data_IF_891907404534
#
_entry.id   IF_891907404534
#
_cell.length_a   1.000
_cell.length_b   1.000
_cell.length_c   1.000
_cell.angle_alpha   90.00
_cell.angle_beta   90.00
_cell.angle_gamma   90.00
#
_symmetry.space_group_name_H-M   'P 1'
#
loop_
_entity.id
_entity.type
_entity.pdbx_description
1 polymer ?
#
# COMPACT_ATOMS: atom_id res chain seq x y z
N UNK A 1 -4.30 -35.98 11.58
CA UNK A 1 -3.55 -34.74 11.83
C UNK A 1 -2.77 -34.27 10.29
N UNK A 2 -3.37 -33.19 9.76
CA UNK A 2 -2.97 -32.64 8.60
C UNK A 2 -1.72 -31.41 8.50
N UNK A 3 -0.73 -32.11 8.51
CA UNK A 3 0.28 -31.66 8.22
C UNK A 3 0.71 -30.54 6.71
N UNK A 4 0.11 -31.09 6.04
CA UNK A 4 -0.02 -30.66 4.68
C UNK A 4 -0.73 -28.80 5.22
N UNK A 5 -1.74 -28.98 5.46
CA UNK A 5 -2.54 -27.85 5.76
C UNK A 5 -1.81 -26.62 6.67
N UNK A 6 -1.12 -27.28 7.67
CA UNK A 6 -0.47 -26.48 8.95
C UNK A 6 0.70 -25.74 7.80
N UNK A 7 1.81 -26.22 6.85
CA UNK A 7 2.62 -25.97 6.39
C UNK A 7 1.94 -25.21 5.08
N UNK A 8 0.80 -25.20 4.60
CA UNK A 8 0.70 -24.34 3.63
C UNK A 8 0.14 -22.66 4.44
N UNK A 9 -0.29 -22.84 5.53
CA UNK A 9 -0.54 -21.63 6.32
C UNK A 9 -0.17 -20.85 6.99
N UNK A 10 1.75 -21.78 7.43
CA UNK A 10 3.55 -21.19 7.21
C UNK A 10 3.81 -20.33 6.47
N UNK A 11 3.41 -20.91 4.87
CA UNK A 11 4.47 -19.97 3.82
C UNK A 11 3.37 -18.92 3.56
N UNK A 12 1.84 -18.87 3.41
CA UNK A 12 0.73 -17.86 3.35
C UNK A 12 1.07 -16.77 4.08
N UNK A 13 1.53 -17.17 5.28
CA UNK A 13 1.83 -16.16 6.99
C UNK A 13 3.21 -15.37 6.15
N UNK A 14 4.54 -16.01 5.65
CA UNK A 14 5.59 -15.79 5.49
C UNK A 14 5.59 -14.67 4.66
N UNK A 15 4.78 -14.97 3.32
CA UNK A 15 4.29 -13.51 2.05
C UNK A 15 3.49 -12.81 2.34
N UNK A 16 2.64 -12.77 3.35
CA UNK A 16 1.81 -11.76 4.07
C UNK A 16 2.75 -10.66 4.56
N UNK A 17 3.64 -11.76 5.74
CA UNK A 17 5.08 -10.56 6.86
C UNK A 17 5.84 -10.02 5.15
N UNK A 18 6.59 -10.40 4.27
CA UNK A 18 7.28 -9.89 3.28
C UNK A 18 6.75 -8.92 2.90
N UNK A 19 5.26 -8.98 2.09
CA UNK A 19 4.60 -8.04 1.48
C UNK A 19 4.12 -6.75 2.03
N UNK A 20 4.24 -6.72 3.76
CA UNK A 20 3.99 -5.85 5.08
C UNK A 20 4.73 -5.46 4.93
N UNK A 21 5.54 -5.56 4.97
CA UNK A 21 7.39 -5.23 5.23
C UNK A 21 7.50 -4.46 3.85
N UNK A 22 7.21 -4.66 3.10
CA UNK A 22 7.50 -3.68 1.17
C UNK A 22 6.56 -2.56 1.54
N UNK A 23 5.50 -3.06 1.80
CA UNK A 23 4.54 -1.50 2.08
C UNK A 23 4.75 -0.51 2.35
N UNK A 24 5.00 -1.27 4.23
CA UNK A 24 4.83 -0.39 4.79
C UNK A 24 6.69 0.69 4.88
N UNK A 25 7.68 -0.36 3.92
CA UNK A 25 9.20 0.79 3.22
C UNK A 25 8.69 1.81 2.24
N UNK A 26 7.14 1.88 1.75
CA UNK A 26 6.82 2.44 0.59
C UNK A 26 5.92 3.76 1.53
N UNK A 27 5.72 3.71 3.18
CA UNK A 27 4.99 4.66 3.75
C UNK A 27 3.10 4.30 3.91
N UNK A 28 3.24 3.12 3.86
CA UNK A 28 1.90 2.44 3.98
C UNK A 28 1.97 1.98 5.03
N UNK A 29 0.80 2.27 6.15
CA UNK A 29 0.55 2.37 7.60
C UNK A 29 -0.29 0.82 7.87
N UNK A 30 -0.30 -0.36 8.47
CA UNK A 30 -1.30 -1.50 8.49
C UNK A 30 -2.49 -1.03 9.46
N UNK A 31 -3.26 -1.81 9.08
CA UNK A 31 -4.59 -1.40 9.32
C UNK A 31 -5.51 -2.51 10.41
N UNK A 32 -6.08 -2.63 11.58
CA UNK A 32 -6.75 -3.59 11.75
C UNK A 32 -5.82 -4.78 12.28
N UNK A 33 -7.01 -5.81 11.91
CA UNK A 33 -6.22 -7.38 12.17
C UNK A 33 -5.96 -8.19 10.99
N UNK A 34 -4.81 -9.24 11.09
CA UNK A 34 -4.76 -9.85 9.90
C UNK A 34 -6.14 -10.54 9.65
N UNK A 35 -6.78 -11.25 8.25
CA UNK A 35 -7.99 -11.47 8.27
C UNK A 35 -7.91 -13.09 7.51
N UNK A 36 -8.61 -14.10 7.58
CA UNK A 36 -7.89 -14.85 6.72
C UNK A 36 -9.28 -15.09 5.74
N UNK A 37 -8.82 -14.46 4.36
CA UNK A 37 -9.58 -14.45 3.18
C UNK A 37 -9.13 -15.24 2.12
N UNK A 38 -10.48 -16.11 1.68
CA UNK A 38 -10.19 -16.91 0.29
C UNK A 38 -9.48 -18.12 0.62
N UNK A 39 -9.48 -18.78 1.83
CA UNK A 39 -7.72 -19.96 1.81
C UNK A 39 -6.40 -18.94 2.20
N UNK A 40 -6.65 -18.02 2.41
CA UNK A 40 -5.22 -16.83 2.28
C UNK A 40 -5.07 -15.92 3.92
N UNK A 41 -4.21 -15.10 4.04
CA UNK A 41 -3.97 -14.25 4.91
C UNK A 41 -4.42 -13.03 4.07
N UNK A 42 -4.46 -11.34 4.66
CA UNK A 42 -4.92 -10.83 4.05
C UNK A 42 -4.94 -9.63 5.18
N UNK A 43 -4.02 -8.43 5.00
CA UNK A 43 -3.88 -7.01 6.38
C UNK A 43 -4.29 -6.20 4.95
N UNK A 44 -5.30 -5.48 5.56
CA UNK A 44 -5.83 -3.88 5.11
C UNK A 44 -4.39 -3.16 5.54
N UNK A 45 -4.59 -2.45 4.39
CA UNK A 45 -2.89 -1.03 4.52
C UNK A 45 -3.68 0.22 3.89
N UNK A 46 -3.56 1.28 4.61
CA UNK A 46 -3.89 2.77 4.57
C UNK A 46 -2.56 3.37 3.90
N UNK A 47 -2.84 4.12 3.20
CA UNK A 47 -2.06 4.88 2.18
C UNK A 47 -1.89 6.34 2.78
N UNK A 48 -0.78 7.19 3.49
CA UNK A 48 -0.77 8.25 3.40
C UNK A 48 -1.14 9.12 2.19
N UNK A 49 -1.98 9.61 1.62
CA UNK A 49 -2.39 9.94 0.63
C UNK A 49 -1.11 11.48 0.83
N UNK A 50 -0.34 11.66 0.10
CA UNK A 50 0.94 12.84 0.19
C UNK A 50 -0.30 14.26 -0.24
N UNK A 51 -0.11 15.16 0.79
CA UNK A 51 -0.83 16.37 0.52
C UNK A 51 -0.55 16.60 -1.02
N UNK A 52 -0.98 16.50 -1.90
CA UNK A 52 -0.67 17.30 -2.89
C UNK A 52 -0.72 18.80 -2.69
N UNK A 53 0.56 19.10 -2.89
CA UNK A 53 1.11 20.79 -2.66
C UNK A 53 0.13 21.32 -3.67
N UNK A 54 -1.11 21.57 -2.74
CA UNK A 54 -2.04 22.77 -3.24
C UNK A 54 -1.14 23.94 -3.31
N UNK A 55 -0.80 24.30 -4.98
CA UNK A 55 -0.50 25.02 -5.39
C UNK A 55 -1.44 26.26 -5.15
N UNK A 56 -0.58 27.16 -4.45
CA UNK A 56 -1.16 28.21 -3.78
C UNK A 56 -1.84 29.14 -5.23
N UNK A 57 -3.08 29.16 -4.55
CA UNK A 57 -4.07 29.80 -6.51
C UNK A 57 -3.57 31.51 -6.07
N UNK A 58 -2.65 31.78 -6.98
CA UNK A 58 -2.13 33.04 -6.94
C UNK A 58 -0.43 33.23 -7.44
N UNK A 59 0.06 31.89 -7.37
CA UNK A 59 1.34 31.72 -8.02
C UNK A 59 1.01 31.93 -9.70
N UNK A 60 0.84 33.32 -10.51
CA UNK A 60 0.72 33.55 -11.95
C UNK A 60 2.59 33.25 -12.36
N UNK A 61 2.43 31.50 -12.89
CA UNK A 61 3.68 31.81 -13.51
C UNK A 61 3.86 32.45 -14.91
N UNK A 62 4.93 33.48 -14.74
CA UNK A 62 5.57 34.28 -15.37
C UNK A 62 6.15 33.20 -16.76
N UNK A 63 6.42 32.04 -16.65
CA UNK A 63 6.59 31.36 -17.70
C UNK A 63 5.56 31.14 -18.86
N UNK A 64 5.60 31.75 -20.15
CA UNK A 64 4.84 31.26 -20.98
C UNK A 64 4.84 30.00 -21.64
N UNK A 65 3.57 29.53 -21.57
CA UNK A 65 3.83 27.75 -22.07
C UNK A 65 3.69 28.05 -23.07
N UNK A 66 4.03 27.03 -24.24
CA UNK A 66 3.56 27.32 -25.92
C UNK A 66 2.36 27.06 -25.59
N UNK A 67 1.95 27.95 -26.71
CA UNK A 67 0.53 27.50 -27.29
C UNK A 67 0.80 26.33 -28.74
N UNK A 68 0.03 25.74 -29.01
CA UNK A 68 0.70 24.68 -29.55
C UNK A 68 -0.79 25.25 -30.78
N UNK A 69 -1.08 25.39 -31.92
CA UNK A 69 -2.18 25.83 -32.67
C UNK A 69 -2.69 24.71 -33.21
#
# INVERSE_FOLDING_TARGET
MNLEQEVLKDKNLMELTATVKAHMQLGWKPKGKIMEHKGGFALEMERPLEVRWLRPIGLRSWVAWPKYK
#
